data_IF_138708804801
#
_entry.id   IF_138708804801
#
_cell.length_a   1.000
_cell.length_b   1.000
_cell.length_c   1.000
_cell.angle_alpha   90.00
_cell.angle_beta   90.00
_cell.angle_gamma   90.00
#
_symmetry.space_group_name_H-M   'P 1'
#
loop_
_entity.id
_entity.type
_entity.pdbx_description
1 polymer ?
#
# COMPACT_ATOMS: atom_id res chain seq x y z
N UNK A 1 30.50 -3.00 3.03
CA UNK A 1 29.24 -3.27 3.14
C UNK A 1 28.26 -2.17 1.77
N UNK A 2 27.02 -2.71 0.86
CA UNK A 2 26.13 -2.08 0.19
C UNK A 2 25.57 -0.91 1.83
N UNK A 3 25.15 0.02 1.12
CA UNK A 3 24.17 0.87 2.21
C UNK A 3 22.90 0.73 1.72
N UNK A 4 21.64 0.60 2.33
CA UNK A 4 20.15 0.29 1.98
C UNK A 4 20.49 1.93 1.78
N UNK A 5 19.46 2.39 0.55
CA UNK A 5 18.70 3.67 0.68
C UNK A 5 17.30 3.14 0.82
N UNK A 6 16.48 4.77 1.23
CA UNK A 6 15.00 4.63 1.25
C UNK A 6 14.56 3.98 -0.13
N UNK A 7 15.10 3.74 -1.45
CA UNK A 7 14.40 3.67 -2.14
C UNK A 7 14.44 1.99 -2.82
N UNK A 8 15.60 1.19 -1.85
CA UNK A 8 15.22 -0.26 -1.61
C UNK A 8 14.43 -1.03 -1.00
N UNK A 9 13.39 0.11 -0.81
CA UNK A 9 12.29 -0.31 0.14
C UNK A 9 11.07 -0.64 -0.42
N UNK A 10 10.68 -1.95 -0.28
CA UNK A 10 9.47 -1.27 -0.83
C UNK A 10 7.84 -1.94 -0.05
N UNK A 11 6.88 -1.29 0.27
CA UNK A 11 5.94 -1.32 1.13
C UNK A 11 5.12 -1.98 0.83
N UNK A 12 4.99 -3.43 1.19
CA UNK A 12 3.22 -4.19 0.80
C UNK A 12 1.93 -4.10 1.79
N UNK A 13 1.52 -3.93 1.02
CA UNK A 13 -0.06 -3.59 1.92
C UNK A 13 -0.96 -4.49 1.36
N UNK A 14 -1.26 -5.59 2.57
CA UNK A 14 -2.13 -6.79 2.18
C UNK A 14 -3.70 -5.92 2.74
N UNK A 15 -4.59 -6.08 2.41
CA UNK A 15 -5.98 -5.49 2.73
C UNK A 15 -7.27 -6.02 2.54
N UNK A 16 -8.55 -5.78 3.36
CA UNK A 16 -9.90 -6.17 3.21
C UNK A 16 -10.68 -5.36 3.86
N UNK A 17 -11.68 -4.18 3.07
CA UNK A 17 -12.82 -3.94 4.18
C UNK A 17 -11.99 -2.66 4.79
N UNK A 18 -11.00 -2.43 4.51
CA UNK A 18 -10.52 -1.22 5.32
C UNK A 18 -9.80 -0.07 4.71
N UNK A 19 -10.73 0.70 4.14
CA UNK A 19 -10.65 2.15 3.31
C UNK A 19 -10.02 3.00 4.32
N UNK A 20 -10.55 3.57 5.37
CA UNK A 20 -10.59 4.55 6.16
C UNK A 20 -8.58 4.33 6.53
N UNK A 21 -8.31 3.17 7.15
CA UNK A 21 -7.29 2.73 7.50
C UNK A 21 -6.04 2.69 6.48
N UNK A 22 -6.42 2.76 5.19
CA UNK A 22 -5.69 2.79 4.38
C UNK A 22 -5.42 4.68 3.73
N UNK A 23 -6.55 5.22 3.63
CA UNK A 23 -6.40 6.49 3.74
C UNK A 23 -4.90 7.25 4.64
N UNK A 24 -5.23 6.55 5.94
CA UNK A 24 -4.37 7.01 6.75
C UNK A 24 -2.90 6.97 6.25
N UNK A 25 -2.47 5.59 6.35
CA UNK A 25 -1.79 4.90 6.32
C UNK A 25 -0.56 5.63 4.81
N UNK A 26 -1.22 6.23 3.99
CA UNK A 26 -1.06 6.43 2.28
C UNK A 26 -0.71 7.71 2.39
N UNK A 27 -1.61 8.80 3.46
CA UNK A 27 -1.66 9.96 3.98
C UNK A 27 0.25 10.24 4.67
N UNK A 28 0.46 9.30 5.35
CA UNK A 28 1.24 8.98 6.53
C UNK A 28 2.73 8.62 5.75
N UNK A 29 2.41 7.78 4.68
CA UNK A 29 3.43 7.37 3.90
C UNK A 29 4.05 9.06 2.69
N UNK A 30 3.24 9.50 2.22
CA UNK A 30 2.99 10.70 1.39
C UNK A 30 3.56 11.59 2.06
N UNK A 31 3.84 11.96 3.68
CA UNK A 31 4.54 12.60 4.56
C UNK A 31 5.97 12.60 4.88
N UNK A 32 6.31 11.67 4.72
CA UNK A 32 7.96 11.14 5.11
C UNK A 32 8.62 11.86 4.52
N UNK A 33 9.89 11.83 5.88
CA UNK A 33 10.94 12.76 4.98
C UNK A 33 11.96 12.44 4.13
N UNK A 34 11.71 11.29 3.87
CA UNK A 34 12.36 9.96 2.29
C UNK A 34 11.19 8.89 1.86
N UNK A 35 11.00 9.51 0.89
CA UNK A 35 10.30 8.40 -0.03
C UNK A 35 10.85 6.97 0.06
N UNK A 36 9.87 5.92 0.02
CA UNK A 36 10.30 4.61 -0.36
C UNK A 36 10.43 4.11 -2.15
N UNK A 37 11.02 3.33 -1.95
CA UNK A 37 10.95 2.56 -3.73
C UNK A 37 9.42 2.49 -4.00
N UNK A 38 8.80 1.57 -3.79
CA UNK A 38 7.97 1.23 -4.20
C UNK A 38 6.84 1.01 -2.95
N UNK A 39 5.55 1.18 -3.17
CA UNK A 39 3.95 0.81 -2.59
C UNK A 39 3.25 0.09 -3.26
N UNK A 40 3.04 -1.07 -2.85
CA UNK A 40 1.95 -2.36 -3.15
C UNK A 40 0.93 -2.41 -2.33
N UNK A 41 -0.57 -1.70 -2.86
CA UNK A 41 -1.62 -2.25 -2.42
C UNK A 41 -2.44 -3.65 -2.84
N UNK A 42 -2.55 -4.51 -1.88
CA UNK A 42 -3.16 -5.39 -2.83
C UNK A 42 -4.45 -6.01 -1.56
N UNK A 43 -5.67 -5.76 -2.43
CA UNK A 43 -7.38 -5.10 -1.67
C UNK A 43 -7.72 -6.39 -2.12
N UNK A 44 -9.01 -7.10 -1.61
CA UNK A 44 -10.01 -7.81 -1.65
C UNK A 44 -10.95 -7.08 -0.78
N UNK A 45 -12.46 -8.01 -0.93
CA UNK A 45 -13.97 -7.05 -1.03
C UNK A 45 -13.85 -6.22 -1.58
N UNK A 46 -14.21 -5.09 -1.22
CA UNK A 46 -14.68 -3.40 -1.66
C UNK A 46 -13.70 -3.17 -2.18
N UNK A 47 -13.70 -3.07 -3.32
CA UNK A 47 -12.50 -2.47 -4.60
C UNK A 47 -12.27 -0.62 -4.18
N UNK A 48 -11.36 -0.64 -3.57
CA UNK A 48 -10.94 0.54 -3.28
C UNK A 48 -9.57 1.20 -4.38
N UNK A 49 -9.53 1.20 -5.50
CA UNK A 49 -8.63 1.80 -6.31
C UNK A 49 -8.92 2.99 -7.12
N UNK A 50 -10.33 3.56 -6.57
CA UNK A 50 -10.42 4.52 -7.01
C UNK A 50 -9.94 5.75 -5.71
N UNK A 51 -9.83 5.62 -4.47
CA UNK A 51 -8.89 6.08 -3.44
C UNK A 51 -7.78 5.75 -3.65
N UNK A 52 -6.93 4.53 -3.23
CA UNK A 52 -5.62 4.45 -3.54
C UNK A 52 -5.32 4.97 -4.67
N UNK A 53 -5.68 5.21 -5.74
CA UNK A 53 -4.70 6.35 -6.87
C UNK A 53 -4.62 7.71 -6.96
N UNK A 54 -5.68 7.80 -6.02
CA UNK A 54 -5.13 9.57 -5.68
C UNK A 54 -3.85 9.51 -4.83
N UNK A 55 -3.35 8.67 -4.82
CA UNK A 55 -2.19 9.33 -4.15
C UNK A 55 -0.80 8.66 -4.95
N UNK A 56 -0.67 8.49 -6.54
CA UNK A 56 -0.19 7.98 -7.51
C UNK A 56 0.72 9.23 -7.56
N UNK A 57 0.52 10.45 -7.59
CA UNK A 57 1.02 11.60 -7.58
C UNK A 57 2.12 11.88 -6.69
N UNK A 58 1.95 11.71 -5.58
CA UNK A 58 2.69 11.51 -4.00
C UNK A 58 3.68 10.14 -3.80
N UNK A 59 3.03 9.34 -4.29
CA UNK A 59 3.80 7.95 -3.74
C UNK A 59 4.15 6.65 -5.10
N UNK A 60 5.02 6.21 -5.55
CA UNK A 60 5.28 5.35 -6.53
C UNK A 60 4.06 3.98 -5.63
N UNK A 61 3.14 4.05 -6.10
CA UNK A 61 1.92 3.12 -5.96
C UNK A 61 1.44 2.32 -6.82
N UNK A 62 1.47 0.91 -6.33
CA UNK A 62 0.57 0.14 -7.45
C UNK A 62 -1.11 -0.22 -6.76
N UNK A 63 -1.50 -0.89 -7.35
CA UNK A 63 -2.67 -1.40 -7.02
C UNK A 63 -2.82 -2.89 -7.52
N UNK A 64 -3.26 -3.58 -6.95
CA UNK A 64 -4.09 -4.72 -7.03
C UNK A 64 -5.09 -5.47 -6.74
N UNK A 65 -6.51 -5.92 -7.25
CA UNK A 65 -7.80 -6.27 -6.86
C UNK A 65 -8.07 -7.84 -6.97
N UNK A 66 -7.80 -8.48 -5.59
CA UNK A 66 -7.81 -10.17 -5.70
C UNK A 66 -9.33 -10.38 -5.70
N UNK A 67 -10.05 -11.46 -6.38
CA UNK A 67 -11.01 -12.08 -6.41
C UNK A 67 -10.61 -13.78 -6.93
N UNK A 68 -11.00 -14.75 -5.64
CA UNK A 68 -11.91 -14.82 -4.89
C UNK A 68 -10.70 -13.99 -3.51
N UNK A 69 -11.22 -13.50 -2.50
CA UNK A 69 -10.61 -13.04 -1.62
C UNK A 69 -9.24 -14.06 -0.85
N UNK A 70 -8.34 -14.04 -1.81
CA UNK A 70 -7.18 -15.19 -1.07
C UNK A 70 -6.06 -13.96 -0.34
N UNK A 71 -6.33 -14.00 1.09
CA UNK A 71 -5.53 -13.71 1.74
C UNK A 71 -5.30 -14.73 2.93
N UNK A 72 -3.74 -14.68 2.81
CA UNK A 72 -3.77 -15.53 4.22
C UNK A 72 -4.11 -15.44 5.89
N UNK A 73 -5.09 -16.28 6.50
CA UNK A 73 -5.46 -15.94 7.53
C UNK A 73 -4.77 -15.30 8.57
N UNK A 74 -5.04 -14.32 8.72
CA UNK A 74 -4.81 -13.61 9.60
C UNK A 74 -4.83 -14.38 10.87
N UNK A 75 -3.68 -14.03 11.74
CA UNK A 75 -4.01 -15.09 13.36
C UNK A 75 -4.75 -13.81 13.88
N UNK A 76 -5.77 -14.13 14.64
CA UNK A 76 -6.48 -13.52 15.71
C UNK A 76 -5.09 -13.51 16.81
#
# INVERSE_FOLDING_TARGET
>A
MNKFKSKDICVLIPTKDRLHKIKNLLNSLSNQTLAVGRVIVIASGSDIRKDVLKFKDKLPIEYFFCEPPGQIRQRK
#
